data_IF_343084490926
#
_entry.id   IF_343084490926
#
_cell.length_a   1.000
_cell.length_b   1.000
_cell.length_c   1.000
_cell.angle_alpha   90.00
_cell.angle_beta   90.00
_cell.angle_gamma   90.00
#
_symmetry.space_group_name_H-M   'P 1'
#
loop_
_entity.id
_entity.type
_entity.pdbx_description
1 polymer ?
#
# COMPACT_ATOMS: atom_id res chain seq x y z
N UNK A 1 2.31 12.94 3.06
CA UNK A 1 2.36 11.32 2.96
C UNK A 1 1.62 10.75 4.18
N UNK A 2 0.80 9.97 3.57
CA UNK A 2 0.00 8.96 4.79
C UNK A 2 -0.22 7.11 4.29
N UNK A 3 -0.02 6.33 4.92
CA UNK A 3 -0.17 5.52 5.14
C UNK A 3 -1.32 4.12 6.00
N UNK A 4 -2.12 3.88 5.99
CA UNK A 4 -2.90 3.01 6.86
C UNK A 4 -2.65 1.54 6.07
N UNK A 5 -2.14 1.32 7.43
CA UNK A 5 -0.81 -0.23 7.65
C UNK A 5 -2.09 -1.39 8.13
N UNK A 6 -2.48 -2.07 7.54
CA UNK A 6 -3.06 -3.55 7.46
C UNK A 6 -2.14 -4.52 8.07
N UNK A 7 -2.61 -5.26 8.98
CA UNK A 7 -1.67 -6.77 9.29
C UNK A 7 -2.68 -7.94 8.86
N UNK A 8 -2.15 -8.26 7.83
CA UNK A 8 -2.91 -9.48 7.11
C UNK A 8 -2.41 -11.10 7.33
N UNK A 9 -2.85 -11.90 7.35
CA UNK A 9 -2.69 -13.66 6.76
C UNK A 9 -2.78 -13.45 5.33
N UNK A 10 -2.90 -13.00 4.53
CA UNK A 10 -3.49 -13.26 2.86
C UNK A 10 -4.14 -11.70 2.71
N UNK A 11 -3.76 -11.26 1.20
CA UNK A 11 -4.36 -10.07 0.48
C UNK A 11 -3.99 -10.48 -1.20
N UNK A 12 -5.22 -9.70 -1.60
CA UNK A 12 -5.12 -9.88 -3.48
C UNK A 12 -5.57 -8.23 -3.91
N UNK A 13 -5.22 -8.10 -5.01
CA UNK A 13 -5.23 -6.60 -5.48
C UNK A 13 -5.67 -7.42 -7.04
N UNK A 14 -7.60 -7.37 -7.18
CA UNK A 14 -7.76 -7.69 -8.98
C UNK A 14 -8.32 -6.61 -9.57
N UNK A 15 -8.42 -7.03 -10.68
CA UNK A 15 -9.05 -5.99 -12.21
C UNK A 15 -9.48 -6.56 -12.86
N UNK A 16 -10.85 -6.55 -13.57
CA UNK A 16 -10.91 -7.09 -14.49
C UNK A 16 -11.32 -8.57 -14.06
N UNK A 17 -11.33 -9.08 -12.78
CA UNK A 17 -11.55 -10.86 -12.53
C UNK A 17 -10.27 -11.11 -13.14
N UNK A 18 -9.39 -10.88 -12.76
CA UNK A 18 -7.96 -11.14 -12.69
C UNK A 18 -6.84 -10.71 -11.91
N UNK A 19 -6.42 -11.04 -10.77
CA UNK A 19 -5.68 -10.64 -9.72
C UNK A 19 -4.04 -10.24 -10.70
N UNK A 20 -4.02 -9.55 -10.14
CA UNK A 20 -2.62 -8.71 -10.59
C UNK A 20 -1.47 -8.30 -10.05
N UNK A 21 -1.77 -8.87 -8.41
CA UNK A 21 -1.10 -8.79 -7.28
C UNK A 21 -1.83 -9.66 -6.19
N UNK A 22 -0.47 -10.47 -5.45
CA UNK A 22 -0.70 -11.25 -4.11
C UNK A 22 0.25 -11.13 -3.02
N UNK A 23 -0.47 -11.20 -1.67
CA UNK A 23 0.89 -11.65 -0.95
C UNK A 23 0.39 -12.60 0.03
N UNK A 24 1.03 -12.89 0.89
CA UNK A 24 1.29 -14.00 2.24
C UNK A 24 0.77 -13.29 3.22
N UNK A 25 1.51 -13.76 4.46
CA UNK A 25 1.31 -13.26 5.94
C UNK A 25 1.91 -11.60 5.30
N UNK A 26 1.55 -10.78 6.12
CA UNK A 26 2.51 -9.70 5.61
C UNK A 26 1.60 -7.89 6.24
N UNK A 27 1.54 -7.30 5.36
CA UNK A 27 1.17 -5.96 5.69
C UNK A 27 0.57 -5.11 4.39
N UNK A 28 -0.69 -4.81 3.96
CA UNK A 28 -0.91 -4.24 3.25
C UNK A 28 -1.11 -3.02 3.80
N UNK A 29 -0.55 -1.77 2.60
CA UNK A 29 -0.33 -0.41 2.54
C UNK A 29 -1.24 0.49 1.98
N UNK A 30 -2.46 0.97 2.55
CA UNK A 30 -2.80 1.89 1.67
C UNK A 30 -2.35 3.25 1.52
N UNK A 31 -1.97 3.60 0.65
CA UNK A 31 -0.98 4.77 0.39
C UNK A 31 -1.81 6.07 -0.40
N UNK A 32 -1.99 7.30 0.46
CA UNK A 32 -2.31 8.63 0.03
C UNK A 32 -1.32 9.07 0.18
N UNK A 33 -1.51 10.21 -1.12
CA UNK A 33 -0.12 10.89 -1.78
C UNK A 33 -0.97 12.39 -1.72
N UNK A 34 -0.83 13.12 -1.18
CA UNK A 34 -1.48 14.68 -0.92
C UNK A 34 -0.50 15.92 -1.93
N UNK A 35 -1.06 16.80 -2.06
CA UNK A 35 -0.56 17.77 -3.07
C UNK A 35 0.90 18.68 -2.86
N UNK A 36 1.10 18.61 -1.74
CA UNK A 36 2.52 19.26 -1.05
C UNK A 36 3.19 17.87 -0.55
N UNK A 37 2.97 16.84 -0.66
CA UNK A 37 4.28 15.37 -0.40
C UNK A 37 5.34 15.94 -1.76
N UNK A 38 6.17 15.29 -0.80
CA UNK A 38 7.77 15.43 -1.29
C UNK A 38 8.32 14.56 -1.25
N UNK A 39 9.60 14.38 -1.96
CA UNK A 39 10.74 12.87 -1.59
C UNK A 39 10.88 12.51 -0.42
N UNK A 40 10.40 13.64 0.25
CA UNK A 40 11.40 13.80 1.49
C UNK A 40 10.42 13.18 3.15
N UNK A 41 8.51 13.04 2.14
CA UNK A 41 8.04 12.21 2.96
C UNK A 41 7.83 10.69 3.13
N UNK A 42 8.31 10.83 1.37
CA UNK A 42 8.30 8.71 1.39
C UNK A 42 9.83 8.41 1.70
N UNK A 43 10.49 9.24 2.09
CA UNK A 43 11.92 9.19 2.70
C UNK A 43 11.95 8.60 4.10
N UNK A 44 10.44 8.93 4.50
CA UNK A 44 10.47 9.24 6.25
C UNK A 44 9.58 7.66 6.46
N UNK A 45 8.88 7.08 5.51
CA UNK A 45 7.33 6.31 5.34
C UNK A 45 8.64 5.07 5.31
N UNK A 46 9.81 5.05 4.54
CA UNK A 46 10.28 3.75 4.15
C UNK A 46 11.80 3.26 5.19
#
# INVERSE_FOLDING_TARGET
MRALIQRVKEASVEVKDEIVGEIGKGLVILLGVGEKDTEKDIKYLV
#
